data_IF_661598345424
#
_entry.id   IF_661598345424
#
_cell.length_a   1.000
_cell.length_b   1.000
_cell.length_c   1.000
_cell.angle_alpha   90.00
_cell.angle_beta   90.00
_cell.angle_gamma   90.00
#
_symmetry.space_group_name_H-M   'P 1'
#
loop_
_entity.id
_entity.type
_entity.pdbx_description
1 polymer ?
#
# COMPACT_ATOMS: atom_id res chain seq x y z
N UNK A 1 5.75 -4.14 12.53
CA UNK A 1 5.65 -5.13 11.34
C UNK A 1 6.24 -3.99 10.00
N UNK A 2 7.35 -4.82 9.70
CA UNK A 2 7.96 -4.45 8.16
C UNK A 2 6.94 -4.73 6.99
N UNK A 3 6.76 -3.68 6.23
CA UNK A 3 5.86 -4.33 4.73
C UNK A 3 7.26 -3.41 3.93
N UNK A 4 7.30 -4.72 2.54
CA UNK A 4 8.06 -4.51 1.69
C UNK A 4 6.86 -4.53 0.20
N UNK A 5 7.40 -2.87 -0.11
CA UNK A 5 6.71 -2.50 -1.07
C UNK A 5 7.48 -2.51 -2.74
N UNK A 6 7.30 -2.58 -3.64
CA UNK A 6 7.49 -2.23 -4.84
C UNK A 6 7.43 -0.77 -5.48
N UNK A 7 8.69 0.34 -5.96
CA UNK A 7 9.01 1.28 -6.49
C UNK A 7 7.10 1.55 -7.04
N UNK A 8 6.42 1.19 -7.87
CA UNK A 8 5.54 1.65 -8.43
C UNK A 8 4.13 1.69 -7.02
N UNK A 9 4.14 0.51 -6.16
CA UNK A 9 2.95 0.66 -5.07
C UNK A 9 3.53 1.91 -4.14
N UNK A 10 4.79 2.46 -4.17
CA UNK A 10 5.55 3.08 -3.09
C UNK A 10 4.79 4.54 -3.55
N UNK A 11 5.03 4.33 -5.16
CA UNK A 11 4.48 5.87 -6.00
C UNK A 11 2.89 6.27 -6.18
N UNK A 12 2.53 5.39 -5.89
CA UNK A 12 1.13 5.02 -6.14
C UNK A 12 0.35 5.63 -4.19
N UNK A 13 0.61 5.06 -3.45
CA UNK A 13 0.45 5.64 -2.26
C UNK A 13 0.53 6.86 -1.99
N UNK A 14 1.97 7.43 -2.35
CA UNK A 14 2.35 8.90 -2.73
C UNK A 14 1.64 10.03 -3.08
N UNK A 15 0.68 9.00 -4.11
CA UNK A 15 -0.49 10.61 -5.25
C UNK A 15 -1.72 10.27 -4.63
N UNK A 16 -2.08 9.64 -3.21
CA UNK A 16 -3.34 9.28 -2.75
C UNK A 16 -3.57 10.81 -2.22
N UNK A 17 -4.98 11.34 -2.52
CA UNK A 17 -5.08 13.14 -2.21
C UNK A 17 -5.19 13.37 -0.44
N UNK A 18 -5.79 12.53 0.52
CA UNK A 18 -6.11 12.38 1.33
C UNK A 18 -5.14 11.61 2.20
N UNK A 19 -3.88 11.15 2.17
CA UNK A 19 -3.33 10.31 2.72
C UNK A 19 -2.81 10.40 4.51
N UNK A 20 -3.50 9.98 5.47
CA UNK A 20 -3.50 10.33 7.09
C UNK A 20 -2.11 10.84 7.45
N UNK A 21 -1.48 11.63 7.49
CA UNK A 21 -0.03 12.03 8.24
C UNK A 21 0.84 11.26 9.00
N UNK A 22 0.44 10.57 9.84
CA UNK A 22 0.43 9.31 10.53
C UNK A 22 1.27 8.07 9.32
N UNK A 23 0.60 7.90 8.16
CA UNK A 23 0.63 7.00 6.79
C UNK A 23 1.81 7.93 6.03
N UNK A 24 1.60 8.72 5.90
CA UNK A 24 2.71 9.69 4.86
C UNK A 24 4.22 9.94 6.02
N UNK A 25 3.96 9.85 7.12
CA UNK A 25 5.44 10.26 7.69
C UNK A 25 5.97 8.75 7.55
N UNK A 26 5.55 7.32 7.55
CA UNK A 26 6.21 6.20 7.33
C UNK A 26 6.36 5.93 6.04
N UNK A 27 5.49 6.64 4.66
CA UNK A 27 6.02 6.46 3.05
C UNK A 27 7.16 6.84 3.09
N UNK A 28 7.64 8.34 3.87
CA UNK A 28 8.43 9.15 3.69
C UNK A 28 9.63 8.44 4.20
N UNK A 29 9.59 7.50 5.85
CA UNK A 29 10.60 7.00 6.24
C UNK A 29 10.95 5.44 5.84
N UNK A 30 10.29 5.36 4.83
CA UNK A 30 10.78 4.08 3.35
C UNK A 30 11.62 3.92 3.43
N UNK A 31 12.59 2.99 3.48
CA UNK A 31 13.91 2.96 3.20
C UNK A 31 14.00 1.81 2.06
N UNK A 32 14.83 2.10 1.03
CA UNK A 32 15.18 1.40 -0.29
C UNK A 32 15.81 0.20 0.11
N UNK A 33 15.85 -1.62 0.00
CA UNK A 33 16.64 -2.44 0.71
C UNK A 33 16.26 -3.45 -1.00
N UNK A 34 17.41 -3.15 -1.74
CA UNK A 34 17.66 -3.77 -2.81
C UNK A 34 16.81 -3.00 -4.21
N UNK A 35 15.63 -4.04 -4.80
CA UNK A 35 14.39 -3.78 -5.54
C UNK A 35 13.40 -3.22 -4.65
N UNK A 36 12.96 -3.22 -3.71
CA UNK A 36 11.97 -3.01 -2.98
C UNK A 36 12.43 -1.86 -1.79
N UNK A 37 11.05 -1.15 -0.98
CA UNK A 37 11.60 -0.33 -0.35
C UNK A 37 10.47 -0.94 1.21
N UNK A 38 11.31 -0.95 2.41
CA UNK A 38 10.58 -1.52 3.45
C UNK A 38 10.17 0.01 3.89
N UNK A 39 9.30 -0.34 4.51
CA UNK A 39 8.55 0.61 5.47
C UNK A 39 7.93 -0.01 7.14
N UNK A 40 8.30 0.45 7.63
CA UNK A 40 7.90 -0.09 9.58
C UNK A 40 6.62 0.49 9.61
N UNK A 41 6.15 0.14 9.84
CA UNK A 41 4.26 0.19 10.66
C UNK A 41 4.14 -0.54 11.89
N UNK A 42 3.20 0.44 12.74
CA UNK A 42 2.02 -0.68 14.07
C UNK A 42 0.76 -1.29 13.19
N UNK A 43 0.72 -1.89 13.87
CA UNK A 43 -1.16 -2.50 13.39
C UNK A 43 -2.39 -1.91 13.05
N UNK A 44 -2.67 -0.59 13.65
CA UNK A 44 -2.96 0.41 13.78
C UNK A 44 -2.69 1.14 12.13
N UNK A 45 -1.30 1.88 12.16
CA UNK A 45 -1.57 1.88 10.82
C UNK A 45 -1.47 0.79 9.52
N UNK A 46 -1.28 0.45 9.76
CA UNK A 46 -1.24 -0.98 8.67
C UNK A 46 -2.97 -1.72 8.24
N UNK A 47 -3.91 -1.18 9.50
CA UNK A 47 -5.11 -1.66 9.20
C UNK A 47 -5.80 -0.24 8.24
N UNK A 48 -5.07 1.03 8.75
CA UNK A 48 -6.16 2.35 8.45
C UNK A 48 -4.96 1.99 6.92
N UNK A 49 -3.96 1.95 6.94
CA UNK A 49 -3.41 1.74 5.40
C UNK A 49 -3.81 0.87 4.64
N UNK A 50 -4.54 -0.62 4.71
CA UNK A 50 -5.24 -1.34 4.49
C UNK A 50 -6.99 -0.85 3.88
N UNK A 51 -7.70 -0.26 4.66
CA UNK A 51 -8.87 0.72 4.75
C UNK A 51 -8.85 1.77 4.02
N UNK A 52 -7.99 2.79 3.92
CA UNK A 52 -7.60 3.47 2.84
C UNK A 52 -7.29 2.96 0.88
N UNK A 53 -6.59 1.65 1.09
CA UNK A 53 -6.68 1.03 -0.13
C UNK A 53 -7.46 0.42 -0.68
N UNK A 54 -8.63 -0.22 0.14
CA UNK A 54 -9.89 -0.73 -0.43
C UNK A 54 -10.58 -0.04 -0.82
N UNK A 55 -10.72 1.28 -0.42
CA UNK A 55 -11.07 2.82 -1.44
C UNK A 55 -11.17 2.25 -3.00
N UNK A 56 -9.58 2.08 -3.51
CA UNK A 56 -9.34 2.19 -4.54
C UNK A 56 -9.30 0.90 -5.42
N UNK A 57 -9.48 0.05 -4.97
CA UNK A 57 -9.47 -1.51 -5.39
C UNK A 57 -10.93 -1.82 -5.81
N UNK A 58 -11.27 -1.18 -6.73
CA UNK A 58 -12.38 -0.98 -8.06
C UNK A 58 -12.46 -1.89 -9.04
N UNK A 59 -13.13 -3.02 -9.43
CA UNK A 59 -13.11 -3.68 -10.39
C UNK A 59 -13.93 -2.49 -11.73
N UNK A 60 -13.21 -3.06 -12.45
CA UNK A 60 -13.51 -2.18 -13.95
C UNK A 60 -14.79 -2.81 -14.35
N UNK A 61 -16.89 -2.37 -14.25
CA UNK A 61 -17.83 -2.35 -14.44
C UNK A 61 -18.22 -3.60 -15.86
N UNK A 62 -17.49 -3.38 -16.94
CA UNK A 62 -17.38 -3.66 -18.25
C UNK A 62 -16.67 -4.99 -18.05
N UNK A 63 -15.25 -5.06 -18.07
CA UNK A 63 -14.30 -6.09 -18.11
C UNK A 63 -14.21 -7.19 -17.28
N UNK A 64 -14.60 -6.43 -15.86
CA UNK A 64 -14.67 -6.86 -14.69
C UNK A 64 -13.07 -7.52 -14.08
N UNK A 65 -12.36 -6.48 -14.90
CA UNK A 65 -11.01 -6.98 -14.10
C UNK A 65 -10.41 -5.66 -13.36
N UNK A 66 -9.28 -5.52 -12.78
CA UNK A 66 -8.60 -4.68 -11.85
C UNK A 66 -8.28 -3.81 -13.02
N UNK A 67 -8.39 -2.03 -12.63
CA UNK A 67 -7.20 -1.41 -13.48
C UNK A 67 -6.29 -1.57 -13.06
N UNK A 68 -5.19 -1.02 -13.82
CA UNK A 68 -3.68 -0.88 -13.52
C UNK A 68 -3.22 -0.29 -12.11
N UNK A 69 -4.12 0.90 -11.98
CA UNK A 69 -4.02 1.20 -10.37
C UNK A 69 -4.45 0.61 -9.28
N UNK A 70 -5.61 -0.04 -9.77
CA UNK A 70 -5.99 -0.82 -8.49
C UNK A 70 -5.30 -2.34 -8.02
N UNK A 71 -4.88 -2.55 -9.02
CA UNK A 71 -3.70 -3.94 -8.76
C UNK A 71 -2.48 -3.61 -7.91
N UNK A 72 -2.10 -2.17 -8.23
CA UNK A 72 -0.99 -1.61 -7.16
C UNK A 72 -1.58 -1.88 -6.08
N UNK A 73 -3.01 -1.41 -5.67
CA UNK A 73 -3.00 -1.02 -4.42
C UNK A 73 -3.73 -2.84 -3.34
N UNK A 74 -4.40 -3.53 -4.86
CA UNK A 74 -4.39 -4.64 -3.90
C UNK A 74 -2.89 -5.37 -3.81
N UNK A 75 -1.74 -5.15 -4.30
CA UNK A 75 -0.78 -5.53 -4.02
C UNK A 75 -0.19 -5.27 -2.64
N UNK A 76 -0.71 -3.61 -2.45
CA UNK A 76 -0.20 -3.43 -0.98
C UNK A 76 -0.35 -3.94 -0.01
N UNK A 77 -2.28 -4.43 -0.35
CA UNK A 77 -3.16 -4.82 0.77
C UNK A 77 -2.05 -6.03 1.11
N UNK A 78 -1.81 -7.13 0.17
CA UNK A 78 -1.55 -8.16 0.30
C UNK A 78 0.19 -8.23 0.89
N UNK A 79 0.89 -7.38 0.43
CA UNK A 79 2.23 -7.00 1.35
C UNK A 79 1.80 -6.81 2.77
N UNK A 80 0.70 -6.02 3.24
CA UNK A 80 0.71 -5.74 4.45
C UNK A 80 0.82 -6.90 5.15
N UNK A 81 -0.34 -8.13 4.55
CA UNK A 81 -1.29 -9.46 5.08
C UNK A 81 -0.17 -9.71 5.29
N UNK A 82 0.90 -9.84 4.49
CA UNK A 82 2.22 -11.14 4.24
C UNK A 82 3.28 -10.54 5.68
N UNK A 83 3.16 -9.35 5.53
CA UNK A 83 4.16 -8.42 6.92
C UNK A 83 3.30 -8.72 8.45
N UNK A 84 1.81 -9.58 8.37
CA UNK A 84 1.00 -9.58 9.85
C UNK A 84 1.20 -10.56 10.02
N UNK A 85 1.24 -12.03 8.82
CA UNK A 85 0.91 -13.28 9.09
C UNK A 85 2.91 -14.18 9.03
N UNK A 86 3.33 -13.36 9.13
CA UNK A 86 4.99 -13.71 8.69
C UNK A 86 5.59 -13.26 10.17
#
# INVERSE_FOLDING_TARGET
MQVRLTEPMLTALRQVPEIPDNLLARLNAARQDGDAFVMAVNQDQAMAMTEMCQWYIRKDPTTGQLGAQAKLFEGIVNAIYEAEGG
#
